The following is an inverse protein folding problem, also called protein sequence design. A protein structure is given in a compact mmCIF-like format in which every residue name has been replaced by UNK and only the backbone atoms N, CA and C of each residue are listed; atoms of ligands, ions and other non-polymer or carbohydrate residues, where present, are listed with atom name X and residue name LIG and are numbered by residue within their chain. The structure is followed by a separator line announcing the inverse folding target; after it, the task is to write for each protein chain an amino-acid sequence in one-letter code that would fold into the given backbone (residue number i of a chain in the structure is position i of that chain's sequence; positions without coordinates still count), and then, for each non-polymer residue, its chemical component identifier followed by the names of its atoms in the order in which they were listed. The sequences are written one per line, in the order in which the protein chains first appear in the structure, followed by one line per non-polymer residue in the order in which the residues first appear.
data_IF_457299916225
#
_entry.id   IF_457299916225
#
_cell.length_a   1.000
_cell.length_b   1.000
_cell.length_c   1.000
_cell.angle_alpha   90.00
_cell.angle_beta   90.00
_cell.angle_gamma   90.00
#
_symmetry.space_group_name_H-M   'P 1'
#
loop_
_entity.id
_entity.type
_entity.pdbx_description
1 polymer ?
#
# COMPACT_ATOMS: atom_id res chain seq x y z
N UNK A 1 -11.79 4.86 -16.14
CA UNK A 1 -11.14 4.12 -15.04
C UNK A 1 -9.84 5.20 -14.78
N UNK A 2 -9.75 5.21 -13.60
CA UNK A 2 -8.98 6.35 -12.74
C UNK A 2 -7.88 5.12 -11.62
N UNK A 3 -7.11 4.95 -12.09
CA UNK A 3 -6.37 4.27 -10.32
C UNK A 3 -5.29 4.69 -10.30
N UNK A 4 -5.06 5.37 -9.04
CA UNK A 4 -3.87 5.98 -8.50
C UNK A 4 -2.90 5.11 -8.12
N UNK A 5 -1.39 5.60 -8.24
CA UNK A 5 -0.57 4.48 -7.87
C UNK A 5 0.36 5.64 -6.71
N UNK A 6 -0.03 5.11 -5.61
CA UNK A 6 0.89 5.77 -4.79
C UNK A 6 2.46 4.57 -4.80
N UNK A 7 2.73 3.75 -4.90
CA UNK A 7 3.71 3.31 -4.99
C UNK A 7 4.29 3.02 -3.68
N UNK A 8 5.88 3.44 -3.89
CA UNK A 8 6.15 3.88 -2.44
C UNK A 8 6.44 5.15 -1.86
N UNK A 9 5.91 6.20 -2.67
CA UNK A 9 6.35 7.47 -2.28
C UNK A 9 5.99 7.85 -0.58
N UNK A 10 5.59 6.93 -0.31
CA UNK A 10 4.99 7.46 1.38
C UNK A 10 6.61 6.95 2.18
N UNK A 11 7.43 6.75 1.94
CA UNK A 11 9.04 6.71 1.91
C UNK A 11 9.12 6.02 3.11
N UNK A 12 8.15 4.40 3.55
CA UNK A 12 7.80 4.25 4.73
C UNK A 12 7.58 4.53 6.09
N UNK A 13 6.81 6.00 5.88
CA UNK A 13 6.24 6.35 6.72
C UNK A 13 4.73 6.16 6.89
N UNK A 14 4.08 5.86 7.56
CA UNK A 14 2.42 5.45 7.80
C UNK A 14 2.02 6.79 7.73
N UNK A 15 2.33 7.59 8.54
CA UNK A 15 1.68 8.56 8.56
C UNK A 15 1.37 9.59 7.60
N UNK A 16 2.68 9.65 6.56
CA UNK A 16 2.93 10.25 5.31
C UNK A 16 2.10 9.49 4.22
N UNK A 17 1.44 8.11 4.73
CA UNK A 17 0.69 7.62 3.33
C UNK A 17 -0.53 7.52 4.12
N UNK A 18 -0.53 8.03 5.06
CA UNK A 18 -2.65 8.10 5.81
C UNK A 18 -2.71 9.82 4.94
N UNK A 19 -1.73 10.28 4.97
CA UNK A 19 -1.96 11.88 3.98
C UNK A 19 -2.34 11.94 2.49
N UNK A 20 -1.44 10.33 1.62
CA UNK A 20 -2.26 10.44 0.56
C UNK A 20 -3.30 9.77 0.58
N UNK A 21 -3.70 8.62 1.30
CA UNK A 21 -5.07 8.40 1.26
C UNK A 21 -6.55 9.21 1.88
N UNK A 22 -5.92 10.38 2.59
CA UNK A 22 -7.01 11.14 2.69
C UNK A 22 -7.08 11.96 1.04
N UNK A 23 -6.33 12.29 0.72
CA UNK A 23 -6.46 12.90 -0.40
C UNK A 23 -7.27 12.67 -1.43
N UNK A 24 -6.86 10.75 -1.46
CA UNK A 24 -7.57 10.23 -2.87
C UNK A 24 -8.86 9.81 -2.23
N UNK A 25 -9.28 9.49 -0.81
CA UNK A 25 -10.85 9.63 -0.39
C UNK A 25 -11.94 10.86 -0.70
N UNK A 26 -10.97 11.93 -0.85
CA UNK A 26 -11.31 13.43 -1.04
C UNK A 26 -11.59 13.14 -2.92
N UNK A 27 -10.79 12.40 -3.94
CA UNK A 27 -10.80 12.68 -5.34
C UNK A 27 -11.26 11.47 -5.46
N UNK A 28 -11.97 10.73 -4.30
CA UNK A 28 -12.15 8.93 -4.85
C UNK A 28 -11.79 8.74 -6.47
N UNK A 29 -10.99 8.33 -6.45
CA UNK A 29 -10.58 7.36 -7.87
C UNK A 29 -11.23 6.14 -7.68
N UNK A 30 -11.28 5.02 -8.90
CA UNK A 30 -11.61 3.79 -8.87
C UNK A 30 -11.05 2.88 -7.80
N UNK A 31 -9.77 2.92 -8.16
CA UNK A 31 -8.70 2.23 -7.08
C UNK A 31 -7.58 2.79 -6.85
N UNK A 32 -6.71 2.46 -6.03
CA UNK A 32 -5.90 3.04 -5.83
C UNK A 32 -4.50 2.23 -5.47
N UNK A 33 -3.23 1.78 -5.48
CA UNK A 33 -2.38 0.94 -5.62
C UNK A 33 -1.29 1.29 -4.96
N UNK A 34 -0.38 0.45 -4.23
CA UNK A 34 0.91 0.38 -3.46
C UNK A 34 1.89 -0.08 -3.82
N UNK A 35 3.30 -0.18 -4.08
CA UNK A 35 4.11 -0.80 -4.62
C UNK A 35 4.81 -1.79 -3.38
N UNK A 36 5.03 -3.17 -3.57
CA UNK A 36 5.62 -3.88 -2.37
C UNK A 36 6.73 -4.82 -3.34
N UNK A 37 7.85 -4.50 -3.06
CA UNK A 37 9.17 -5.12 -3.11
C UNK A 37 9.32 -6.09 -2.41
N UNK A 38 10.45 -7.07 -3.07
CA UNK A 38 10.82 -8.30 -2.52
C UNK A 38 11.31 -7.62 -1.54
N UNK A 39 11.64 -9.23 -0.48
CA UNK A 39 12.41 -9.01 0.99
C UNK A 39 13.82 -8.74 0.90
N UNK A 40 14.38 -9.12 0.06
CA UNK A 40 16.18 -9.04 0.08
C UNK A 40 15.93 -7.50 -0.33
N UNK A 41 15.09 -6.78 -1.13
CA UNK A 41 15.27 -5.37 -1.26
C UNK A 41 15.20 -4.53 0.34
N UNK A 42 14.41 -4.75 0.98
CA UNK A 42 14.01 -4.34 2.05
C UNK A 42 15.14 -4.47 3.21
N UNK A 43 15.93 -5.37 2.97
CA UNK A 43 16.46 -6.19 3.48
C UNK A 43 17.66 -4.90 3.34
N UNK A 44 18.12 -5.06 2.22
CA UNK A 44 19.63 -4.25 1.56
C UNK A 44 19.71 -2.92 2.30
N UNK A 45 18.49 -2.34 2.39
CA UNK A 45 18.52 -0.90 2.90
C UNK A 45 18.62 -0.24 4.52
N UNK A 46 19.04 0.63 5.39
CA UNK A 46 19.09 0.63 6.11
C UNK A 46 17.95 1.72 6.58
N UNK A 47 17.57 0.93 7.70
CA UNK A 47 16.67 1.88 8.54
C UNK A 47 15.66 2.81 8.10
N UNK A 48 16.72 4.46 8.51
CA UNK A 48 15.88 5.43 7.94
C UNK A 48 15.57 5.60 6.14
N UNK A 49 15.95 4.52 5.43
CA UNK A 49 15.87 4.67 4.28
C UNK A 49 14.62 3.42 3.50
N UNK A 50 14.03 2.74 4.61
CA UNK A 50 13.54 1.77 4.39
C UNK A 50 11.97 2.21 3.66
N UNK A 51 11.09 1.65 2.72
CA UNK A 51 10.18 2.09 2.28
C UNK A 51 9.18 1.41 3.05
N UNK A 52 9.71 0.23 3.75
CA UNK A 52 8.66 -1.04 4.17
C UNK A 52 7.43 -0.26 4.78
N UNK A 53 6.29 -0.67 4.24
CA UNK A 53 5.08 -0.54 5.90
C UNK A 53 4.94 -1.87 6.12
N UNK A 54 4.18 -1.93 7.99
CA UNK A 54 3.59 -3.06 8.36
C UNK A 54 2.50 -3.70 7.63
N UNK A 55 2.32 -5.08 7.82
CA UNK A 55 1.03 -5.96 7.43
C UNK A 55 -0.01 -5.52 8.07
N UNK A 56 -0.04 -4.63 9.50
CA UNK A 56 -1.03 -4.13 9.77
C UNK A 56 -1.23 -3.04 9.31
N UNK A 57 -0.95 -2.29 8.71
CA UNK A 57 -1.07 -1.06 8.18
C UNK A 57 -1.91 -1.24 6.71
N UNK A 58 -1.00 -2.54 6.10
CA UNK A 58 -1.93 -2.28 4.96
C UNK A 58 -3.06 -3.10 4.83
N UNK A 59 -3.34 -3.88 5.94
CA UNK A 59 -4.93 -4.31 6.85
C UNK A 59 -6.06 -3.64 6.51
N UNK A 60 -5.22 -2.57 7.50
CA UNK A 60 -6.21 -1.07 7.86
C UNK A 60 -6.54 -0.51 6.65
N UNK A 61 -5.66 -0.23 6.07
CA UNK A 61 -5.99 0.02 4.42
C UNK A 61 -6.91 -0.28 3.54
N UNK A 62 -6.60 -1.94 3.67
CA UNK A 62 -7.74 -2.88 2.86
C UNK A 62 -9.53 -2.27 3.55
N UNK A 63 -9.48 -2.34 4.53
CA UNK A 63 -10.66 -1.91 5.41
C UNK A 63 -10.61 -0.55 5.57
N UNK A 64 -9.91 0.54 5.27
CA UNK A 64 -10.53 1.88 5.13
C UNK A 64 -11.26 2.14 3.56
N UNK A 65 -10.52 1.51 2.34
CA UNK A 65 -10.42 1.84 1.03
C UNK A 65 -12.23 0.97 0.92
N UNK A 66 -12.16 0.02 1.38
CA UNK A 66 -13.12 -0.87 1.44
C UNK A 66 -14.07 0.33 1.77
N UNK A 67 -14.25 0.70 3.36
CA UNK A 67 -15.57 1.23 2.99
C UNK A 67 -15.64 2.42 2.48
N UNK A 68 -14.02 3.21 1.74
CA UNK A 68 -14.98 4.13 1.12
C UNK A 68 -15.49 4.23 -0.54
N UNK A 69 -15.16 2.31 -0.66
CA UNK A 69 -15.69 2.35 -2.20
C UNK A 69 -14.76 2.46 -3.06
N UNK A 70 -13.89 2.23 -2.43
CA UNK A 70 -12.21 2.27 -3.51
C UNK A 70 -11.73 0.74 -3.82
N UNK A 71 -11.40 0.57 -4.53
CA UNK A 71 -10.23 -0.69 -4.75
C UNK A 71 -8.91 -0.47 -4.28
N UNK A 72 -8.74 -1.57 -3.55
CA UNK A 72 -6.81 -1.49 -2.77
C UNK A 72 -6.30 -2.75 -3.83
N UNK A 73 -5.26 -2.45 -4.40
CA UNK A 73 -4.44 -3.11 -5.52
C UNK A 73 -2.79 -2.88 -4.72
N UNK A 74 -1.92 -4.03 -5.03
CA UNK A 74 -0.49 -3.58 -4.78
C UNK A 74 0.14 -4.25 -5.90
N UNK A 75 1.50 -3.62 -6.69
CA UNK A 75 2.00 -4.05 -7.47
C UNK A 75 3.55 -4.75 -6.74
N UNK A 76 3.08 -6.00 -6.84
CA UNK A 76 3.53 -7.32 -6.20
C UNK A 76 4.88 -7.94 -6.74
N UNK A 77 6.30 -7.67 -6.08
CA UNK A 77 7.35 -8.17 -6.24
C UNK A 77 7.49 -9.64 -5.22
N UNK A 78 7.26 -10.00 -4.27
CA UNK A 78 7.15 -10.54 -3.48
C UNK A 78 5.88 -11.91 -3.40
N UNK A 79 6.05 -12.84 -4.00
CA UNK A 79 5.33 -13.74 -4.68
C UNK A 79 4.85 -14.63 -2.98
N UNK A 80 5.50 -14.65 -2.28
CA UNK A 80 5.66 -15.16 -1.04
C UNK A 80 4.19 -14.45 -0.06
N UNK A 81 4.07 -12.66 0.01
CA UNK A 81 2.88 -11.81 0.49
C UNK A 81 2.08 -12.45 -0.67
N UNK A 82 2.10 -12.83 -1.46
CA UNK A 82 0.27 -12.85 -2.74
C UNK A 82 -0.39 -13.42 -1.56
N UNK A 83 -0.33 -14.37 -0.24
CA UNK A 83 -1.42 -14.87 -0.04
C UNK A 83 -1.80 -14.01 0.83
N UNK A 84 -0.97 -13.06 1.48
CA UNK A 84 -1.39 -11.77 2.74
C UNK A 84 -2.25 -11.27 2.17
N UNK A 85 -1.77 -11.04 0.62
CA UNK A 85 -2.77 -9.84 0.20
C UNK A 85 -4.20 -9.81 -0.08
N UNK A 86 -3.84 -11.05 -0.80
CA UNK A 86 -5.30 -12.26 -1.01
C UNK A 86 -5.95 -12.03 -0.45
N UNK A 87 -5.99 -12.64 1.52
CA UNK A 87 -6.46 -12.63 2.28
C UNK A 87 -7.17 -11.36 2.63
N UNK A 88 -6.61 -10.40 2.47
CA UNK A 88 -7.06 -8.67 2.49
C UNK A 88 -7.63 -8.29 1.45
N UNK A 89 -8.39 -8.85 0.58
CA UNK A 89 -8.58 -8.47 0.34
C UNK A 89 -8.27 -7.42 -1.44
N UNK A 90 -7.39 -7.67 -1.59
CA UNK A 90 -6.54 -7.15 -2.58
C UNK A 90 -6.63 -7.41 -4.32
#
# INVERSE_FOLDING_TARGET
MIICEIGMNHMGDEAYADQYLEALEVAHPEGLTFQVREKEYYASKKPEESTLLSDDYYRSTAERTCKAGIKFGVGLCDVEKAVFFESIGT
#
